data_IF_706296768782
#
_entry.id   IF_706296768782
#
_cell.length_a   1.000
_cell.length_b   1.000
_cell.length_c   1.000
_cell.angle_alpha   90.00
_cell.angle_beta   90.00
_cell.angle_gamma   90.00
#
_symmetry.space_group_name_H-M   'P 1'
#
loop_
_entity.id
_entity.type
_entity.pdbx_description
1 polymer ?
#
# COMPACT_ATOMS: atom_id res chain seq x y z
N UNK A 1 -2.23 10.05 2.43
CA UNK A 1 -3.39 9.59 2.02
C UNK A 1 -4.03 9.89 0.41
N UNK A 2 -4.51 10.92 0.75
CA UNK A 2 -5.22 11.63 -0.78
C UNK A 2 -3.64 11.53 -2.30
N UNK A 3 -2.46 11.58 -1.96
CA UNK A 3 -1.48 11.25 -2.80
C UNK A 3 -1.44 9.55 -3.49
N UNK A 4 -1.54 9.56 -2.50
CA UNK A 4 -1.49 7.65 -2.42
C UNK A 4 -3.01 7.36 -3.39
N UNK A 5 -4.18 7.94 -3.17
CA UNK A 5 -5.17 7.67 -4.05
C UNK A 5 -5.04 7.84 -5.57
N UNK A 6 -4.10 8.47 -5.85
CA UNK A 6 -4.23 9.66 -6.97
C UNK A 6 -3.22 8.79 -7.67
N UNK A 7 -2.19 7.99 -7.02
CA UNK A 7 -1.02 7.82 -7.73
C UNK A 7 -1.23 6.05 -8.41
N UNK A 8 -1.15 5.70 -9.61
CA UNK A 8 -2.08 5.09 -10.75
C UNK A 8 -0.35 4.46 -11.29
N UNK A 9 0.66 3.62 -10.82
CA UNK A 9 2.00 3.23 -11.27
C UNK A 9 2.33 1.85 -11.45
N UNK A 10 2.96 1.53 -12.57
CA UNK A 10 3.14 -0.43 -12.62
C UNK A 10 3.99 0.11 -11.69
N UNK A 11 4.99 -0.10 -10.87
CA UNK A 11 5.86 -0.05 -9.76
C UNK A 11 5.60 -0.22 -8.46
N UNK A 12 3.89 0.52 -8.86
CA UNK A 12 3.17 0.91 -7.05
C UNK A 12 2.15 0.12 -6.84
N UNK A 13 2.23 -0.45 -5.74
CA UNK A 13 0.85 -1.74 -5.59
C UNK A 13 -0.56 -0.45 -5.37
N UNK A 14 -1.20 -1.28 -6.10
CA UNK A 14 -2.71 -0.78 -6.60
C UNK A 14 -2.85 -0.22 -4.98
N UNK A 15 -3.51 1.26 -5.02
CA UNK A 15 -3.94 1.15 -3.49
C UNK A 15 -5.78 1.34 -4.08
N UNK A 16 -6.54 0.70 -2.85
CA UNK A 16 -7.53 0.54 -2.76
C UNK A 16 -8.44 1.42 -2.19
N UNK A 17 -8.01 1.80 -0.77
CA UNK A 17 -8.09 2.78 -0.03
C UNK A 17 -7.93 2.52 1.42
N UNK A 18 -8.76 3.10 2.20
CA UNK A 18 -8.55 3.52 3.84
C UNK A 18 -9.58 3.34 4.45
N UNK A 19 -9.33 3.02 5.76
CA UNK A 19 -9.91 3.59 7.41
C UNK A 19 -9.43 4.71 7.50
N UNK A 20 -10.24 5.43 8.02
CA UNK A 20 -9.70 6.92 9.73
C UNK A 20 -10.61 6.97 10.51
N UNK A 21 -10.72 6.35 11.15
CA UNK A 21 -11.11 6.30 12.84
C UNK A 21 -10.64 6.90 13.57
N UNK A 22 -10.68 8.08 14.41
CA UNK A 22 -9.95 8.94 14.73
C UNK A 22 -8.88 8.17 15.67
N UNK A 23 -9.18 6.87 16.44
CA UNK A 23 -8.08 6.35 17.13
C UNK A 23 -7.02 5.32 16.06
N UNK A 24 -7.28 5.11 14.85
CA UNK A 24 -6.57 4.07 13.95
C UNK A 24 -6.79 4.32 12.21
N UNK A 25 -5.62 4.34 11.60
CA UNK A 25 -5.44 4.65 10.07
C UNK A 25 -4.77 3.27 10.02
N UNK A 26 -6.05 2.79 8.68
CA UNK A 26 -5.96 1.09 8.23
C UNK A 26 -5.81 1.72 6.68
N UNK A 27 -4.42 0.93 6.03
CA UNK A 27 -4.49 1.32 4.58
C UNK A 27 -4.71 -0.18 4.33
N UNK A 28 -5.51 -0.31 2.82
CA UNK A 28 -5.71 -1.39 2.16
C UNK A 28 -5.35 -1.55 0.25
N UNK A 29 -4.80 -2.33 0.41
CA UNK A 29 -3.56 -2.38 -0.73
C UNK A 29 -3.72 -3.58 -1.35
N UNK A 30 -3.11 -3.61 -2.32
CA UNK A 30 -3.27 -5.08 -3.30
C UNK A 30 -2.01 -5.79 -2.41
N UNK A 31 -2.39 -7.37 -1.79
CA UNK A 31 -0.93 -8.25 -1.26
C UNK A 31 0.31 -8.56 -2.21
N UNK A 32 1.45 -8.09 -1.72
CA UNK A 32 2.26 -8.37 -2.39
C UNK A 32 2.99 -9.86 -1.61
N UNK A 33 2.71 -10.51 -2.17
CA UNK A 33 2.83 -11.89 -1.60
C UNK A 33 4.71 -12.31 -1.73
N UNK A 34 5.68 -11.85 -2.55
CA UNK A 34 6.85 -11.68 -2.17
C UNK A 34 7.71 -10.87 -0.99
N UNK A 35 6.68 -10.60 -0.42
CA UNK A 35 6.95 -9.39 0.45
C UNK A 35 8.48 -8.50 0.29
N UNK A 36 9.43 -8.08 1.29
CA UNK A 36 10.17 -7.66 1.20
C UNK A 36 10.94 -7.61 0.36
N UNK A 37 11.35 -6.78 -0.61
CA UNK A 37 12.50 -6.90 -1.87
C UNK A 37 13.92 -7.42 -1.53
N UNK A 38 14.44 -6.76 -0.35
CA UNK A 38 15.88 -6.69 0.79
C UNK A 38 15.47 -7.96 1.35
N UNK A 39 14.96 -8.68 1.69
CA UNK A 39 14.38 -9.92 2.50
C UNK A 39 14.74 -10.88 1.43
N UNK A 40 14.26 -10.58 0.19
CA UNK A 40 14.18 -11.22 -1.05
C UNK A 40 15.52 -11.87 -1.66
N UNK A 41 16.38 -10.61 -1.83
CA UNK A 41 17.47 -10.55 -2.45
C UNK A 41 18.75 -10.49 -1.29
N UNK A 42 19.09 -10.46 0.01
CA UNK A 42 19.51 -10.53 0.64
C UNK A 42 19.81 -11.78 1.44
#
# INVERSE_FOLDING_TARGET
VKMLMQVHHKHLTPFVGYCNDQTEMILIYEYMSNGNLQKLLS
#
